data_IF_319678585341
#
_entry.id   IF_319678585341
#
_cell.length_a   1.000
_cell.length_b   1.000
_cell.length_c   1.000
_cell.angle_alpha   90.00
_cell.angle_beta   90.00
_cell.angle_gamma   90.00
#
_symmetry.space_group_name_H-M   'P 1'
#
loop_
_entity.id
_entity.type
_entity.pdbx_description
1 polymer ?
#
# COMPACT_ATOMS: atom_id res chain seq x y z
N UNK A 1 -34.34 1.23 53.59
CA UNK A 1 -33.65 -0.02 53.17
C UNK A 1 -32.57 0.70 52.41
N UNK A 2 -31.23 0.58 52.37
CA UNK A 2 -29.91 1.35 52.22
C UNK A 2 -29.76 1.35 50.32
N UNK A 3 -29.24 2.01 49.37
CA UNK A 3 -28.87 1.95 48.34
C UNK A 3 -27.55 1.39 48.56
N UNK A 4 -27.05 0.46 47.16
CA UNK A 4 -25.99 -0.16 46.91
C UNK A 4 -25.04 0.80 45.83
N UNK A 5 -24.06 1.22 46.17
CA UNK A 5 -22.85 2.55 45.49
C UNK A 5 -22.78 1.91 43.93
N UNK A 6 -22.30 2.72 43.38
CA UNK A 6 -21.56 3.00 42.23
C UNK A 6 -20.31 2.75 42.18
N UNK A 7 -20.20 1.66 41.01
CA UNK A 7 -18.81 1.00 40.39
C UNK A 7 -18.50 2.08 39.23
N UNK A 8 -17.41 2.61 39.71
CA UNK A 8 -16.28 3.68 38.83
C UNK A 8 -15.93 2.75 37.54
N UNK A 9 -15.87 3.08 36.52
CA UNK A 9 -15.49 2.93 35.11
C UNK A 9 -13.75 2.91 35.37
N UNK A 10 -13.22 1.50 34.88
CA UNK A 10 -11.21 1.92 35.13
C UNK A 10 -11.44 2.19 33.67
N UNK A 11 -10.55 3.44 34.16
CA UNK A 11 -9.63 3.86 32.47
C UNK A 11 -8.80 2.37 32.22
N UNK A 12 -8.56 2.60 30.43
CA UNK A 12 -7.73 1.52 29.71
C UNK A 12 -6.49 2.50 29.97
N UNK A 13 -5.30 1.97 30.48
CA UNK A 13 -4.02 2.90 30.35
C UNK A 13 -3.43 2.00 28.75
N UNK A 14 -3.35 2.81 27.83
CA UNK A 14 -2.71 2.94 26.71
C UNK A 14 -0.95 2.88 27.08
N UNK A 15 -0.47 1.69 26.84
CA UNK A 15 1.06 1.80 27.52
C UNK A 15 1.72 2.42 26.09
N UNK A 16 2.23 3.94 25.96
CA UNK A 16 2.91 3.81 25.10
C UNK A 16 5.10 3.84 25.39
N UNK A 17 5.39 3.25 24.84
CA UNK A 17 6.66 2.66 24.88
C UNK A 17 7.42 3.97 24.96
N UNK A 18 7.58 5.20 25.84
CA UNK A 18 8.82 5.85 26.04
C UNK A 18 9.65 4.90 25.91
N UNK A 19 11.38 5.87 25.17
CA UNK A 19 12.84 5.07 25.30
C UNK A 19 13.46 6.10 26.33
N UNK A 20 13.65 5.69 27.10
CA UNK A 20 14.87 6.40 27.89
C UNK A 20 15.90 7.08 27.22
N UNK A 21 16.19 8.21 27.03
CA UNK A 21 17.64 9.04 26.78
C UNK A 21 17.60 8.96 28.45
N UNK A 22 19.05 8.22 28.73
CA UNK A 22 20.21 8.71 29.61
C UNK A 22 20.72 10.00 28.81
N UNK A 23 20.89 11.12 29.92
CA UNK A 23 22.02 11.61 29.80
C UNK A 23 23.16 11.51 29.67
N UNK A 24 24.35 12.26 28.93
CA UNK A 24 25.49 12.57 28.82
C UNK A 24 25.83 14.02 29.15
N UNK A 25 27.00 14.58 29.92
CA UNK A 25 26.95 15.63 30.58
C UNK A 25 28.03 16.26 29.55
N UNK A 26 27.81 18.15 29.56
CA UNK A 26 28.45 18.60 29.27
C UNK A 26 30.33 18.69 29.10
N UNK A 27 30.56 18.63 28.15
CA UNK A 27 31.77 18.74 28.03
C UNK A 27 32.41 19.57 26.25
N UNK A 28 32.38 21.08 26.97
CA UNK A 28 32.80 22.11 25.65
C UNK A 28 34.31 21.35 24.86
N UNK A 29 34.38 21.71 23.49
CA UNK A 29 35.47 20.95 22.47
C UNK A 29 34.71 21.95 21.45
N UNK A 30 35.10 22.75 21.18
CA UNK A 30 35.11 23.12 19.62
C UNK A 30 36.09 22.94 18.59
N UNK A 31 35.62 22.11 17.82
CA UNK A 31 35.98 21.18 16.64
C UNK A 31 35.31 21.46 15.58
N UNK A 32 35.80 22.41 14.57
CA UNK A 32 35.93 22.78 13.03
C UNK A 32 35.95 21.79 12.43
N UNK A 33 34.61 20.83 12.62
CA UNK A 33 34.63 19.72 11.57
C UNK A 33 34.44 20.07 10.15
N UNK A 34 35.15 20.45 9.12
CA UNK A 34 35.42 20.36 7.81
C UNK A 34 33.71 18.75 7.59
N UNK A 35 32.91 19.58 6.97
CA UNK A 35 31.57 18.95 6.32
C UNK A 35 32.50 17.91 5.25
N UNK A 36 32.74 16.51 5.32
CA UNK A 36 32.97 15.48 4.26
C UNK A 36 31.78 15.62 3.68
N UNK A 37 31.81 16.11 2.09
CA UNK A 37 31.19 15.97 1.33
C UNK A 37 30.64 14.33 0.58
N UNK A 38 29.23 14.39 1.26
CA UNK A 38 28.64 13.21 1.00
C UNK A 38 29.48 12.43 -0.66
N UNK A 39 29.54 11.29 -0.60
CA UNK A 39 30.53 10.47 -1.78
C UNK A 39 29.53 10.58 -2.86
N UNK A 40 28.96 11.18 -3.97
CA UNK A 40 28.50 10.94 -5.07
C UNK A 40 28.58 9.91 -6.05
N UNK A 41 27.53 8.90 -4.86
CA UNK A 41 27.36 7.96 -5.23
C UNK A 41 26.77 7.82 -6.51
N UNK A 42 27.59 7.54 -7.88
CA UNK A 42 27.34 7.21 -9.17
C UNK A 42 26.68 5.85 -9.31
N UNK A 43 24.94 6.06 -9.64
CA UNK A 43 24.66 4.69 -10.13
C UNK A 43 25.39 3.87 -10.93
N UNK A 44 25.84 2.94 -10.23
CA UNK A 44 26.72 1.68 -10.48
C UNK A 44 25.92 1.46 -12.22
N UNK A 45 25.95 1.82 -13.36
CA UNK A 45 25.74 1.18 -14.16
C UNK A 45 26.13 -0.71 -14.36
N UNK A 46 24.77 -1.25 -14.44
CA UNK A 46 25.04 -2.45 -14.80
C UNK A 46 25.43 -3.42 -15.90
N UNK A 47 26.52 -3.41 -16.31
CA UNK A 47 27.11 -3.82 -17.68
C UNK A 47 26.30 -4.88 -17.76
N UNK A 48 25.92 -4.73 -19.25
CA UNK A 48 25.07 -6.02 -19.99
C UNK A 48 26.25 -6.95 -19.61
N UNK A 49 26.72 -8.05 -18.91
CA UNK A 49 27.26 -8.72 -18.90
C UNK A 49 27.14 -10.06 -19.67
N UNK A 50 28.40 -10.91 -20.15
CA UNK A 50 28.60 -11.93 -20.73
C UNK A 50 26.89 -12.94 -20.79
N UNK A 51 26.41 -13.36 -21.82
CA UNK A 51 25.64 -14.16 -22.29
C UNK A 51 24.99 -15.39 -21.42
N UNK A 52 24.36 -15.74 -20.83
CA UNK A 52 23.88 -16.05 -19.40
C UNK A 52 24.47 -16.04 -17.59
N UNK A 53 25.03 -14.69 -17.50
CA UNK A 53 25.31 -14.19 -16.46
C UNK A 53 23.58 -13.76 -15.99
N UNK A 54 23.39 -13.94 -14.62
CA UNK A 54 22.54 -13.64 -14.07
C UNK A 54 22.97 -12.04 -13.34
N UNK A 55 22.31 -11.36 -12.94
CA UNK A 55 21.98 -10.51 -11.80
C UNK A 55 20.84 -10.06 -10.70
N UNK A 56 21.66 -9.45 -10.15
CA UNK A 56 20.59 -9.17 -9.06
C UNK A 56 19.84 -7.58 -9.28
N UNK A 57 18.39 -7.87 -9.28
CA UNK A 57 18.11 -6.10 -9.64
C UNK A 57 17.32 -6.29 -7.98
N UNK A 58 17.23 -4.67 -7.44
CA UNK A 58 16.77 -4.65 -6.18
C UNK A 58 15.73 -3.19 -7.01
N UNK A 59 14.43 -3.50 -6.34
CA UNK A 59 13.27 -1.84 -6.41
C UNK A 59 12.17 -2.27 -5.49
N UNK A 60 10.86 -1.52 -5.30
CA UNK A 60 10.31 -1.69 -4.50
C UNK A 60 8.90 -1.11 -5.58
N UNK A 61 8.07 -2.61 -5.68
CA UNK A 61 6.88 -2.18 -5.85
C UNK A 61 5.38 -2.22 -5.21
N UNK A 62 5.76 -1.50 -4.16
CA UNK A 62 4.38 -1.46 -3.21
C UNK A 62 4.77 0.26 -2.55
N UNK A 63 4.64 0.64 -2.91
CA UNK A 63 4.71 2.24 -2.16
C UNK A 63 3.73 3.37 -2.91
N UNK A 64 3.42 3.87 -1.46
CA UNK A 64 2.19 5.29 -1.42
C UNK A 64 2.34 6.57 -1.25
N UNK A 65 2.07 7.38 -1.88
CA UNK A 65 2.52 8.59 -1.91
C UNK A 65 1.28 9.35 -1.35
N UNK A 66 1.26 10.89 -1.52
CA UNK A 66 0.00 11.74 -1.35
C UNK A 66 -1.11 11.80 -2.11
N UNK A 67 -1.01 10.70 -2.99
CA UNK A 67 -1.87 10.72 -3.36
C UNK A 67 -3.00 9.14 -3.33
N UNK A 68 -2.42 8.32 -2.57
CA UNK A 68 -3.04 7.30 -1.73
C UNK A 68 -3.72 7.76 -1.09
N UNK A 69 -4.98 7.41 -0.71
CA UNK A 69 -6.09 7.93 0.43
C UNK A 69 -5.71 8.00 1.85
N UNK A 70 -4.95 6.68 1.97
CA UNK A 70 -4.71 6.61 3.26
C UNK A 70 -3.04 6.92 3.79
N UNK A 71 -2.08 6.89 2.97
CA UNK A 71 -1.11 7.52 2.77
C UNK A 71 -1.20 9.38 3.50
N UNK A 72 -1.89 9.95 2.52
CA UNK A 72 -1.89 11.16 2.82
C UNK A 72 -2.81 11.32 4.31
N UNK A 73 -3.65 10.43 4.21
CA UNK A 73 -4.48 10.57 5.65
C UNK A 73 -3.52 10.62 7.07
N UNK A 74 -2.66 9.94 6.12
CA UNK A 74 -1.70 9.30 7.91
C UNK A 74 -0.24 10.43 7.89
N UNK A 75 -0.30 11.52 7.16
CA UNK A 75 0.48 12.41 6.90
C UNK A 75 1.68 12.80 6.15
N UNK A 76 1.91 11.88 4.83
CA UNK A 76 2.47 11.55 3.49
C UNK A 76 2.33 12.60 3.17
N UNK A 77 3.72 13.52 2.84
CA UNK A 77 3.43 14.67 1.49
C UNK A 77 4.45 14.45 0.48
N UNK A 78 5.05 12.91 0.54
CA UNK A 78 5.89 12.94 -1.24
C UNK A 78 5.19 12.89 -1.82
N UNK A 79 5.35 13.19 -3.03
CA UNK A 79 4.61 13.44 -4.77
C UNK A 79 4.99 11.71 -5.09
N UNK A 80 4.91 11.24 -6.54
CA UNK A 80 5.26 10.42 -7.20
C UNK A 80 6.65 10.74 -7.94
N UNK A 81 6.58 11.90 -8.40
CA UNK A 81 8.21 12.53 -8.49
C UNK A 81 9.01 12.41 -7.35
N UNK A 82 8.88 12.96 -6.51
CA UNK A 82 9.52 12.62 -5.06
C UNK A 82 9.75 11.43 -4.33
N UNK A 83 8.95 10.43 -4.60
CA UNK A 83 9.39 8.88 -4.70
C UNK A 83 10.24 8.53 -5.58
N UNK A 84 10.25 8.83 -6.72
CA UNK A 84 11.00 8.37 -7.60
C UNK A 84 12.49 8.71 -7.75
N UNK A 85 12.57 10.11 -7.27
CA UNK A 85 13.88 10.82 -6.87
C UNK A 85 14.60 10.28 -5.70
N UNK A 86 13.54 9.67 -4.32
CA UNK A 86 14.06 9.00 -3.77
C UNK A 86 14.71 7.37 -3.69
N UNK A 87 13.82 6.85 -4.59
CA UNK A 87 14.34 5.83 -5.32
C UNK A 87 15.61 5.90 -6.42
N UNK A 88 16.27 6.70 -6.82
CA UNK A 88 17.32 7.58 -7.61
C UNK A 88 18.72 7.95 -6.75
N UNK A 89 17.95 7.61 -4.93
CA UNK A 89 19.25 8.13 -3.97
C UNK A 89 19.16 9.15 -3.58
N UNK A 90 18.05 10.20 -4.11
CA UNK A 90 18.23 11.64 -3.82
C UNK A 90 17.70 11.90 -2.30
N UNK A 91 17.54 12.93 -1.76
CA UNK A 91 17.51 13.25 -0.61
C UNK A 91 16.13 14.04 -1.19
N UNK A 92 14.54 13.57 -0.12
CA UNK A 92 13.31 13.85 0.09
C UNK A 92 13.36 14.09 1.34
N UNK A 93 12.63 15.47 1.63
CA UNK A 93 12.15 15.88 2.90
C UNK A 93 11.13 14.84 3.82
N UNK A 94 11.17 14.73 4.77
CA UNK A 94 10.31 13.81 5.68
C UNK A 94 9.31 14.86 6.12
N UNK A 95 8.21 14.83 6.39
CA UNK A 95 7.20 15.78 7.29
C UNK A 95 7.40 16.42 8.62
N UNK A 96 8.39 15.48 9.08
CA UNK A 96 9.18 15.92 10.44
C UNK A 96 10.05 17.00 10.15
N UNK A 97 10.31 17.34 9.52
CA UNK A 97 11.51 18.30 8.87
C UNK A 97 12.95 18.07 8.83
N UNK A 98 13.08 16.66 8.90
CA UNK A 98 14.56 15.98 8.47
C UNK A 98 14.67 15.68 7.15
N UNK A 99 15.71 15.39 6.33
CA UNK A 99 16.24 14.55 5.09
C UNK A 99 15.95 13.13 5.27
N UNK A 100 15.37 12.79 4.26
CA UNK A 100 15.80 10.85 4.11
C UNK A 100 15.97 10.38 2.60
N UNK A 101 17.10 9.99 2.47
CA UNK A 101 18.04 9.44 1.62
C UNK A 101 18.31 7.75 1.24
N UNK A 102 18.16 7.21 0.53
CA UNK A 102 18.86 6.27 0.22
C UNK A 102 20.14 5.60 0.22
N UNK A 103 21.10 5.12 0.97
CA UNK A 103 22.16 4.37 1.07
C UNK A 103 22.95 4.39 -0.29
N UNK A 104 22.03 3.21 -1.26
CA UNK A 104 21.84 2.79 -2.65
C UNK A 104 20.86 3.45 -3.23
N UNK A 105 20.69 3.38 -4.62
CA UNK A 105 19.64 3.87 -5.84
C UNK A 105 19.39 2.19 -5.68
N UNK A 106 18.08 2.49 -6.06
CA UNK A 106 17.53 1.23 -6.66
C UNK A 106 17.32 0.82 -8.06
N UNK A 107 17.37 -0.33 -8.62
CA UNK A 107 17.16 -0.29 -9.94
C UNK A 107 15.41 -0.36 -10.61
N UNK A 108 14.76 -0.54 -9.87
CA UNK A 108 13.69 -0.62 -11.04
C UNK A 108 12.42 -0.02 -9.29
N UNK A 109 11.15 1.05 -10.08
CA UNK A 109 10.57 1.15 -8.59
C UNK A 109 9.01 1.34 -9.23
N UNK A 110 7.97 1.04 -8.51
CA UNK A 110 6.80 1.46 -9.09
C UNK A 110 6.07 2.58 -7.94
N UNK A 111 5.57 3.18 -7.87
CA UNK A 111 4.45 4.13 -6.97
C UNK A 111 3.12 2.83 -7.60
N UNK A 112 2.46 2.75 -6.47
CA UNK A 112 1.41 2.18 -6.13
C UNK A 112 -0.01 2.43 -5.45
N UNK A 113 -0.28 3.86 -5.30
CA UNK A 113 -1.56 4.24 -4.81
C UNK A 113 -2.62 3.81 -4.46
N UNK A 114 -3.73 3.67 -3.85
CA UNK A 114 -4.94 2.78 -3.47
C UNK A 114 -5.91 3.37 -5.10
N UNK A 115 -6.18 2.91 -5.85
CA UNK A 115 -6.70 3.34 -6.99
C UNK A 115 -8.20 3.31 -6.65
N UNK A 116 -8.62 2.69 -5.31
CA UNK A 116 -9.87 3.57 -5.05
C UNK A 116 -9.69 5.55 -4.47
N UNK A 117 -10.38 6.14 -5.03
CA UNK A 117 -10.03 7.91 -4.27
C UNK A 117 -9.12 8.32 -4.85
N UNK A 118 -8.28 7.75 -5.71
CA UNK A 118 -6.79 8.30 -6.00
C UNK A 118 -6.44 9.77 -6.03
N UNK A 119 -6.11 10.45 -5.08
CA UNK A 119 -5.56 11.92 -5.25
C UNK A 119 -7.14 13.31 -4.61
N UNK A 120 -8.29 11.72 -4.37
CA UNK A 120 -9.65 12.98 -3.77
C UNK A 120 -9.15 13.22 -2.69
N UNK A 121 -9.08 12.18 -1.39
CA UNK A 121 -8.48 13.05 -0.03
C UNK A 121 -7.65 14.09 -0.08
N UNK A 122 -6.43 14.29 -1.00
CA UNK A 122 -5.77 15.44 -0.83
C UNK A 122 -6.17 16.72 -1.55
N UNK A 123 -6.92 16.54 -2.64
CA UNK A 123 -7.80 17.43 -3.29
C UNK A 123 -8.97 17.69 -2.27
N UNK A 124 -9.55 17.01 -1.47
CA UNK A 124 -10.45 17.81 -0.47
C UNK A 124 -10.03 18.45 0.26
N UNK A 125 -8.73 17.86 0.82
CA UNK A 125 -8.12 18.38 2.34
C UNK A 125 -7.71 20.19 1.94
N UNK A 126 -7.25 20.65 0.83
CA UNK A 126 -7.15 21.82 -0.08
C UNK A 126 -8.19 22.42 -0.50
N UNK A 127 -8.51 23.57 0.27
CA UNK A 127 -9.85 24.26 1.12
C UNK A 127 -10.49 25.55 -0.25
N UNK A 128 -8.97 25.46 -1.42
CA UNK A 128 -8.98 25.88 -3.03
C UNK A 128 -9.36 25.27 -4.08
N UNK A 129 -9.92 23.79 -3.66
CA UNK A 129 -10.01 23.09 -4.88
C UNK A 129 -12.17 23.12 -4.84
N UNK A 130 -12.39 22.41 -5.88
CA UNK A 130 -13.98 22.35 -6.21
C UNK A 130 -14.48 21.65 -4.99
N UNK A 131 -13.93 20.59 -5.04
CA UNK A 131 -14.51 18.99 -3.92
C UNK A 131 -14.60 19.80 -2.78
N UNK A 132 -13.99 20.39 -1.91
CA UNK A 132 -13.34 20.76 -0.85
C UNK A 132 -15.01 21.58 -0.32
N UNK A 133 -15.15 22.38 -1.24
CA UNK A 133 -16.86 22.72 -1.25
C UNK A 133 -17.38 22.17 -0.57
N UNK A 134 -17.75 20.56 -0.68
CA UNK A 134 -18.66 19.73 -0.40
C UNK A 134 -18.49 19.46 1.50
N UNK A 135 -19.76 19.30 1.52
CA UNK A 135 -19.96 19.04 3.18
C UNK A 135 -19.05 17.59 3.83
N UNK A 136 -18.79 16.91 3.00
CA UNK A 136 -18.15 15.28 3.71
C UNK A 136 -16.74 15.98 3.61
N UNK A 137 -16.03 16.76 2.56
CA UNK A 137 -14.63 16.82 2.83
C UNK A 137 -14.40 18.10 4.08
N UNK A 138 -14.92 18.48 4.76
CA UNK A 138 -15.15 20.05 5.60
C UNK A 138 -14.11 19.06 7.07
N UNK A 139 -14.15 17.81 7.19
CA UNK A 139 -13.51 16.58 8.09
C UNK A 139 -12.14 16.91 7.98
N UNK A 140 -11.66 16.83 6.85
CA UNK A 140 -10.37 16.72 6.44
C UNK A 140 -9.76 18.26 5.96
N UNK A 141 -10.17 19.32 6.06
CA UNK A 141 -9.55 20.61 5.38
C UNK A 141 -8.32 20.92 6.40
N UNK A 142 -7.40 20.90 5.26
CA UNK A 142 -5.45 21.42 5.89
C UNK A 142 -5.33 20.26 6.75
N UNK A 143 -6.17 19.05 6.36
CA UNK A 143 -5.37 18.03 7.45
C UNK A 143 -3.68 17.71 7.57
N UNK A 144 -3.06 17.64 6.03
CA UNK A 144 -1.17 17.79 6.37
C UNK A 144 -1.01 19.59 6.53
N UNK A 145 -1.73 20.88 7.04
CA UNK A 145 -1.15 21.62 7.32
C UNK A 145 -0.13 21.78 8.24
N UNK A 146 0.93 22.44 8.39
CA UNK A 146 2.17 22.13 9.40
C UNK A 146 1.48 22.11 10.61
N UNK A 147 0.64 22.68 11.36
CA UNK A 147 0.06 22.75 12.45
C UNK A 147 -1.09 21.29 12.62
N UNK A 148 -1.01 20.48 11.69
CA UNK A 148 -2.08 19.47 11.96
C UNK A 148 -1.03 17.91 11.77
N UNK A 149 0.42 18.60 11.33
CA UNK A 149 1.59 17.17 11.48
C UNK A 149 2.06 17.30 12.75
N UNK A 150 1.12 16.74 14.04
CA UNK A 150 1.57 16.71 15.17
C UNK A 150 1.24 15.85 15.79
N UNK A 151 1.56 14.88 16.96
CA UNK A 151 1.13 13.36 17.42
C UNK A 151 -0.29 13.90 17.78
N UNK A 152 -0.62 15.20 18.30
CA UNK A 152 -1.97 15.92 19.46
C UNK A 152 -2.97 15.77 18.21
N UNK A 153 -2.79 16.03 16.94
CA UNK A 153 -3.62 15.61 15.68
C UNK A 153 -3.91 14.48 15.43
N UNK A 154 -3.50 13.15 15.76
CA UNK A 154 -3.69 11.75 15.75
C UNK A 154 -4.90 11.43 15.56
N UNK A 155 -5.81 11.83 16.44
CA UNK A 155 -7.14 11.51 16.79
C UNK A 155 -8.11 12.11 14.90
N UNK A 156 -7.82 13.39 15.19
CA UNK A 156 -8.56 13.88 13.57
C UNK A 156 -8.36 13.22 12.34
N UNK A 157 -7.53 12.02 12.64
CA UNK A 157 -6.85 11.42 11.34
C UNK A 157 -7.73 9.99 11.42
N UNK A 158 -9.17 10.43 11.49
CA UNK A 158 -9.88 9.08 11.92
C UNK A 158 -10.19 8.81 10.80
N UNK A 159 -9.37 7.79 9.78
CA UNK A 159 -9.60 7.29 8.59
C UNK A 159 -10.94 6.39 8.06
N UNK A 160 -11.50 5.78 9.02
CA UNK A 160 -12.46 5.01 8.93
C UNK A 160 -13.79 5.67 8.84
N UNK A 161 -14.20 7.02 9.86
CA UNK A 161 -15.08 7.27 10.12
C UNK A 161 -15.46 7.97 8.88
N UNK A 162 -14.33 9.05 8.30
CA UNK A 162 -14.30 9.64 6.94
C UNK A 162 -14.68 8.94 6.09
N UNK A 163 -13.34 8.01 5.46
CA UNK A 163 -14.13 7.23 4.33
C UNK A 163 -15.41 5.98 4.60
N UNK A 164 -16.44 6.08 5.51
CA UNK A 164 -17.42 5.77 5.75
C UNK A 164 -18.62 6.83 5.33
N UNK A 165 -18.32 7.98 5.65
CA UNK A 165 -18.78 9.00 5.41
C UNK A 165 -19.16 9.33 4.07
N UNK A 166 -17.95 9.51 3.50
CA UNK A 166 -17.38 10.04 2.40
C UNK A 166 -18.32 8.94 0.85
N UNK A 167 -17.83 7.86 1.62
CA UNK A 167 -18.54 6.74 0.44
C UNK A 167 -19.93 6.61 0.44
N UNK A 168 -20.96 7.30 1.59
CA UNK A 168 -22.36 7.86 1.56
C UNK A 168 -22.58 8.74 0.76
N UNK A 169 -22.06 9.72 1.21
CA UNK A 169 -22.01 11.07 0.29
C UNK A 169 -22.01 10.86 -1.10
N UNK A 170 -20.87 10.53 -1.62
CA UNK A 170 -20.87 9.87 -3.26
C UNK A 170 -21.88 9.43 -3.70
N UNK A 171 -22.45 8.07 -3.52
CA UNK A 171 -23.60 7.30 -3.53
C UNK A 171 -24.38 8.33 -4.00
N UNK A 172 -24.63 9.28 -2.98
CA UNK A 172 -26.20 10.35 -2.82
C UNK A 172 -25.78 11.41 -4.03
N UNK A 173 -24.51 11.64 -4.16
CA UNK A 173 -24.41 12.62 -5.38
C UNK A 173 -23.80 12.74 -6.74
N UNK A 174 -24.80 12.69 -7.71
CA UNK A 174 -23.80 13.02 -8.94
C UNK A 174 -22.95 13.52 -9.26
N UNK A 175 -23.06 14.83 -8.97
CA UNK A 175 -21.97 15.89 -9.15
C UNK A 175 -20.76 15.60 -8.47
N UNK A 176 -20.76 15.19 -7.47
CA UNK A 176 -19.91 14.54 -6.26
C UNK A 176 -18.75 13.44 -6.65
N UNK A 177 -19.68 12.55 -7.39
CA UNK A 177 -19.20 11.48 -7.95
C UNK A 177 -18.52 11.60 -9.15
N UNK A 178 -19.01 12.59 -10.03
CA UNK A 178 -18.26 12.88 -11.19
C UNK A 178 -16.80 14.00 -10.99
N UNK A 179 -16.98 14.88 -10.03
CA UNK A 179 -16.06 15.51 -9.92
C UNK A 179 -14.79 13.81 -8.60
N UNK A 180 -15.30 13.00 -8.34
CA UNK A 180 -14.26 12.30 -7.50
C UNK A 180 -13.69 11.36 -9.33
N UNK A 181 -14.43 11.31 -10.14
CA UNK A 181 -13.95 10.22 -11.22
C UNK A 181 -13.16 11.41 -11.97
N UNK A 182 -13.50 12.55 -11.59
CA UNK A 182 -12.58 13.39 -13.07
C UNK A 182 -11.32 13.66 -11.98
N UNK A 183 -11.30 13.87 -10.87
CA UNK A 183 -10.19 13.66 -10.35
C UNK A 183 -9.30 12.37 -10.31
N UNK A 184 -9.84 11.33 -10.14
CA UNK A 184 -9.04 9.95 -10.30
C UNK A 184 -8.38 9.84 -11.36
N UNK A 185 -8.85 10.24 -12.56
CA UNK A 185 -8.48 10.25 -14.04
C UNK A 185 -7.48 11.46 -14.32
N UNK A 186 -7.16 12.25 -13.61
CA UNK A 186 -6.07 13.45 -13.63
C UNK A 186 -5.24 12.79 -12.66
N UNK A 187 -5.31 12.20 -11.70
CA UNK A 187 -4.16 11.83 -10.58
C UNK A 187 -3.14 10.48 -11.14
N UNK A 188 -4.07 9.88 -12.30
CA UNK A 188 -3.76 8.13 -12.39
C UNK A 188 -2.78 9.10 -13.82
N UNK A 189 -3.28 9.97 -14.65
CA UNK A 189 -2.72 10.29 -15.46
C UNK A 189 -1.04 11.02 -15.41
N UNK A 190 -1.24 11.64 -13.68
CA UNK A 190 -0.24 12.43 -13.81
C UNK A 190 1.04 11.51 -12.63
N UNK A 191 0.49 10.17 -12.00
CA UNK A 191 1.24 8.73 -11.58
C UNK A 191 1.78 8.30 -13.26
N UNK A 192 1.19 8.34 -14.26
CA UNK A 192 1.82 7.29 -15.48
C UNK A 192 2.97 8.48 -15.90
N UNK A 193 2.89 9.95 -16.51
CA UNK A 193 3.45 10.54 -16.67
C UNK A 193 4.22 11.06 -15.74
N UNK A 194 4.72 10.49 -14.80
CA UNK A 194 5.39 10.17 -13.21
C UNK A 194 6.59 9.45 -13.78
N UNK A 195 6.42 8.09 -13.98
CA UNK A 195 6.60 6.99 -14.27
C UNK A 195 7.83 6.96 -15.43
N UNK A 196 6.83 7.59 -16.72
CA UNK A 196 7.30 8.32 -17.59
C UNK A 196 8.84 9.16 -17.44
N UNK A 197 8.89 10.10 -16.68
CA UNK A 197 9.68 11.51 -16.61
C UNK A 197 11.03 10.92 -15.57
N UNK A 198 10.59 9.93 -15.04
CA UNK A 198 11.79 9.01 -14.23
C UNK A 198 12.54 8.01 -14.95
N UNK A 199 11.97 7.16 -15.77
CA UNK A 199 12.08 5.99 -16.63
C UNK A 199 13.69 6.45 -17.65
N UNK A 200 14.89 5.60 -16.36
CA UNK A 200 16.28 5.92 -17.46
C UNK A 200 16.62 4.72 -18.22
N UNK A 201 16.55 3.95 -19.41
CA UNK A 201 16.79 3.14 -19.63
C UNK A 201 18.40 2.67 -19.41
N UNK A 202 18.26 1.04 -18.98
CA UNK A 202 19.35 0.95 -18.56
C UNK A 202 19.89 1.48 -17.02
N UNK A 203 19.52 1.91 -16.84
CA UNK A 203 19.78 2.20 -15.55
C UNK A 203 18.80 2.24 -14.10
N UNK A 204 17.75 2.81 -14.36
CA UNK A 204 16.47 2.72 -13.82
C UNK A 204 15.03 2.65 -13.90
N UNK A 205 14.59 1.40 -13.97
CA UNK A 205 13.17 1.15 -14.36
C UNK A 205 11.86 1.46 -13.56
N UNK A 206 11.23 1.90 -14.20
CA UNK A 206 9.75 2.75 -13.67
C UNK A 206 8.67 1.71 -14.51
N UNK A 207 7.21 1.90 -13.71
CA UNK A 207 6.54 1.22 -14.08
C UNK A 207 5.63 2.23 -13.58
N UNK A 208 4.36 2.12 -14.24
CA UNK A 208 2.84 2.31 -14.31
C UNK A 208 2.18 1.47 -13.04
N UNK A 209 1.71 1.87 -11.98
CA UNK A 209 1.42 0.92 -11.17
C UNK A 209 0.00 1.46 -10.34
N UNK A 210 -0.62 0.86 -9.99
CA UNK A 210 -1.73 1.07 -8.77
C UNK A 210 -1.71 -0.11 -7.54
N UNK A 211 -2.61 0.15 -6.41
CA UNK A 211 -3.04 -0.48 -5.88
C UNK A 211 -4.75 -0.87 -5.80
N UNK A 212 -5.43 -1.92 -6.08
CA UNK A 212 -5.97 -2.97 -6.14
C UNK A 212 -6.88 -2.94 -4.43
N UNK A 213 -7.65 -2.52 -4.09
CA UNK A 213 -7.88 -2.69 -2.61
C UNK A 213 -9.32 -3.26 -2.48
N UNK A 214 -9.38 -3.83 -2.13
CA UNK A 214 -10.55 -4.38 -1.96
C UNK A 214 -10.12 -5.56 -0.44
N UNK A 215 -12.14 -5.65 0.57
CA UNK A 215 -12.27 -6.31 1.52
C UNK A 215 -13.79 -7.09 1.68
N UNK A 216 -13.66 -8.01 1.96
CA UNK A 216 -14.79 -9.23 2.01
C UNK A 216 -15.24 -8.92 3.59
N UNK A 217 -16.82 -9.02 3.66
CA UNK A 217 -17.36 -8.65 4.85
C UNK A 217 -17.04 -9.02 5.97
N UNK A 218 -16.51 -10.01 6.16
CA UNK A 218 -15.57 -10.76 7.14
C UNK A 218 -14.03 -9.77 7.83
N UNK A 219 -13.88 -8.66 6.82
CA UNK A 219 -12.77 -7.94 7.47
C UNK A 219 -11.50 -8.67 6.62
N UNK A 220 -11.28 -9.77 5.81
CA UNK A 220 -10.14 -9.92 5.03
C UNK A 220 -9.62 -9.17 4.22
N UNK A 221 -8.62 -8.38 4.53
CA UNK A 221 -7.94 -7.46 3.44
C UNK A 221 -7.52 -8.49 1.74
N UNK A 222 -7.99 -8.27 0.51
CA UNK A 222 -7.74 -9.13 -0.14
C UNK A 222 -6.69 -7.87 -1.67
N UNK A 223 -6.12 -7.18 -1.01
CA UNK A 223 -5.42 -6.19 -1.75
C UNK A 223 -4.18 -6.58 -2.42
N UNK A 224 -3.68 -6.24 -3.49
CA UNK A 224 -3.08 -6.05 -4.90
C UNK A 224 -2.35 -5.26 -5.86
N UNK A 225 -0.95 -5.00 -5.90
CA UNK A 225 -0.58 -4.14 -6.88
C UNK A 225 -0.63 -4.24 -8.39
N UNK A 226 -1.07 -3.75 -9.14
CA UNK A 226 -1.22 -4.05 -10.81
C UNK A 226 -0.34 -3.26 -11.09
N UNK A 227 0.96 -3.98 -11.89
CA UNK A 227 1.82 -3.40 -12.52
C UNK A 227 1.70 -3.35 -14.18
N UNK A 228 1.34 -2.37 -14.49
CA UNK A 228 1.66 -2.79 -16.35
C UNK A 228 3.31 -2.56 -16.97
N UNK A 229 3.15 -3.35 -17.94
CA UNK A 229 4.93 -3.63 -18.52
C UNK A 229 5.22 -2.15 -19.25
N UNK A 230 4.02 -1.12 -19.52
CA UNK A 230 5.09 -0.29 -20.09
C UNK A 230 3.48 0.72 -20.30
N UNK A 231 4.12 2.06 -20.44
CA UNK A 231 3.12 3.34 -20.08
C UNK A 231 1.81 3.56 -21.50
N UNK A 232 1.93 2.92 -22.53
CA UNK A 232 1.40 3.24 -23.79
C UNK A 232 -0.26 2.68 -23.16
N UNK A 233 -1.20 3.15 -23.75
CA UNK A 233 -2.71 2.64 -24.17
C UNK A 233 -3.27 2.46 -22.82
N UNK A 234 -2.88 2.69 -21.29
CA UNK A 234 -3.20 2.35 -20.50
C UNK A 234 -4.61 3.16 -20.96
N UNK A 235 -5.34 2.60 -19.55
CA UNK A 235 -7.01 2.77 -19.38
C UNK A 235 -6.46 3.97 -18.92
N UNK A 236 -7.64 5.07 -19.16
CA UNK A 236 -7.65 6.37 -18.57
C UNK A 236 -8.34 6.49 -16.56
N UNK A 237 -8.34 5.23 -16.32
CA UNK A 237 -8.68 5.10 -14.48
C UNK A 237 -8.24 3.70 -14.42
N UNK A 238 -7.81 3.40 -13.36
CA UNK A 238 -7.58 2.22 -12.90
C UNK A 238 -8.68 1.28 -12.25
N UNK A 239 -8.49 -0.07 -12.96
CA UNK A 239 -10.21 -1.13 -11.97
C UNK A 239 -9.88 -0.32 -11.10
N UNK A 240 -11.03 -0.44 -9.77
CA UNK A 240 -11.06 -0.03 -8.39
C UNK A 240 -12.06 -1.14 -8.11
N UNK A 241 -12.09 -0.83 -6.56
CA UNK A 241 -13.41 -1.51 -6.17
C UNK A 241 -14.63 -0.50 -5.89
N UNK A 242 -14.37 0.44 -6.61
CA UNK A 242 -16.04 1.11 -7.04
C UNK A 242 -16.70 0.83 -7.98
N UNK A 243 -15.90 0.04 -8.89
CA UNK A 243 -16.09 -0.99 -10.05
C UNK A 243 -16.67 -2.36 -9.26
N UNK A 244 -15.43 -3.33 -8.92
CA UNK A 244 -16.11 -4.10 -7.87
C UNK A 244 -15.42 -4.48 -7.08
N UNK A 245 -15.58 -5.29 -6.17
CA UNK A 245 -14.93 -5.62 -5.51
C UNK A 245 -14.80 -7.28 -5.38
N UNK A 246 -14.70 -7.57 -6.59
CA UNK A 246 -14.21 -8.89 -6.37
C UNK A 246 -13.10 -9.16 -7.09
N UNK A 247 -11.94 -9.40 -6.80
CA UNK A 247 -10.55 -9.62 -7.72
C UNK A 247 -10.70 -10.67 -8.56
N UNK A 248 -11.68 -11.49 -8.63
CA UNK A 248 -11.86 -12.28 -10.00
C UNK A 248 -12.05 -11.25 -11.47
N UNK A 249 -13.06 -10.58 -11.04
CA UNK A 249 -13.47 -9.18 -11.77
C UNK A 249 -12.44 -8.21 -12.30
N UNK A 250 -11.09 -7.97 -11.73
CA UNK A 250 -9.60 -7.51 -11.77
C UNK A 250 -9.42 -8.04 -12.79
N UNK A 251 -8.97 -9.78 -12.86
CA UNK A 251 -8.47 -10.56 -13.88
C UNK A 251 -8.89 -10.63 -15.22
N UNK A 252 -10.20 -10.53 -14.94
CA UNK A 252 -11.14 -10.91 -16.20
C UNK A 252 -10.86 -9.14 -17.07
N UNK A 253 -10.74 -8.05 -16.17
CA UNK A 253 -10.29 -6.36 -16.98
C UNK A 253 -8.99 -6.80 -17.20
N UNK A 254 -8.04 -7.64 -16.93
CA UNK A 254 -6.61 -7.40 -17.13
C UNK A 254 -6.45 -8.27 -18.18
N UNK A 255 -7.34 -9.41 -18.05
CA UNK A 255 -7.44 -10.29 -19.67
C UNK A 255 -7.97 -9.29 -20.88
N UNK A 256 -9.10 -8.69 -20.86
CA UNK A 256 -10.07 -7.69 -21.94
C UNK A 256 -8.63 -7.15 -22.24
N UNK A 257 -8.04 -5.91 -21.32
CA UNK A 257 -6.85 -5.25 -21.63
C UNK A 257 -6.11 -5.97 -22.70
N UNK A 258 -5.06 -7.21 -21.89
CA UNK A 258 -4.13 -7.76 -23.00
C UNK A 258 -4.53 -8.38 -24.03
N UNK A 259 -5.46 -8.71 -23.88
CA UNK A 259 -6.29 -9.58 -25.76
C UNK A 259 -6.92 -8.35 -26.48
N UNK A 260 -7.25 -7.11 -26.07
CA UNK A 260 -8.37 -6.03 -26.96
C UNK A 260 -7.36 -4.76 -27.28
N UNK A 261 -6.34 -4.41 -25.96
CA UNK A 261 -5.82 -3.44 -26.16
C UNK A 261 -3.83 -3.62 -26.38
N UNK A 262 -3.64 -4.73 -26.14
CA UNK A 262 -2.36 -5.36 -25.71
C UNK A 262 -1.54 -4.46 -24.50
N UNK A 263 -2.57 -4.30 -23.82
CA UNK A 263 -1.74 -3.87 -22.34
C UNK A 263 -1.28 -5.17 -21.54
N UNK A 264 -0.31 -5.28 -21.41
CA UNK A 264 0.15 -6.06 -20.91
C UNK A 264 0.15 -5.65 -19.04
N UNK A 265 0.15 -6.50 -18.21
CA UNK A 265 0.31 -6.33 -16.80
C UNK A 265 0.08 -7.40 -15.79
N UNK A 266 0.54 -6.95 -14.94
CA UNK A 266 0.36 -8.81 -13.31
C UNK A 266 -0.19 -7.83 -12.51
N UNK A 267 -0.51 -8.47 -11.23
CA UNK A 267 -1.13 -8.46 -10.47
C UNK A 267 -0.09 -8.89 -8.91
N UNK A 268 0.30 -8.31 -8.20
CA UNK A 268 1.09 -8.99 -6.87
C UNK A 268 0.21 -8.65 -5.78
N UNK A 269 -0.61 -9.64 -4.95
CA UNK A 269 -1.09 -9.55 -3.93
C UNK A 269 -0.29 -9.82 -2.48
N UNK A 270 -0.49 -8.70 -1.54
CA UNK A 270 -0.06 -8.50 -0.19
C UNK A 270 -1.06 -9.03 0.94
N UNK A 271 -0.45 -8.66 2.07
CA UNK A 271 -1.10 -8.37 3.23
C UNK A 271 -2.24 -9.89 3.58
N UNK A 272 -1.53 -10.65 2.22
CA UNK A 272 -2.34 -12.20 3.13
C UNK A 272 -2.56 -12.42 4.43
N UNK A 273 -1.94 -12.35 5.15
CA UNK A 273 -1.52 -12.46 6.71
C UNK A 273 -3.35 -11.51 7.04
N UNK A 274 -3.71 -11.14 6.81
CA UNK A 274 -4.47 -9.57 7.03
C UNK A 274 -5.90 -10.45 6.50
N UNK A 275 -6.00 -11.26 5.38
CA UNK A 275 -6.86 -11.72 4.61
C UNK A 275 -8.03 -12.47 5.38
N UNK A 276 -7.97 -12.91 6.82
CA UNK A 276 -8.24 -13.76 7.25
C UNK A 276 -8.96 -15.29 6.65
N UNK A 277 -7.89 -15.82 5.78
CA UNK A 277 -7.93 -16.93 5.20
C UNK A 277 -8.33 -16.65 3.62
N UNK A 278 -8.66 -15.98 3.63
CA UNK A 278 -8.92 -15.46 2.23
C UNK A 278 -8.55 -15.21 0.91
N UNK A 279 -6.99 -15.10 0.92
CA UNK A 279 -5.93 -14.85 0.38
C UNK A 279 -5.98 -16.80 -0.91
N UNK A 280 -6.02 -16.98 -0.31
CA UNK A 280 -5.69 -18.33 -0.47
C UNK A 280 -6.73 -19.73 -0.51
N UNK A 281 -7.75 -18.77 -0.03
CA UNK A 281 -8.79 -20.18 -0.37
C UNK A 281 -9.26 -21.22 -1.10
N UNK A 282 -9.69 -21.94 -1.11
CA UNK A 282 -9.53 -23.29 -1.99
C UNK A 282 -11.17 -23.24 -2.91
N UNK A 283 -11.56 -22.00 -2.94
CA UNK A 283 -13.51 -21.22 -3.10
C UNK A 283 -12.64 -20.04 -4.08
N UNK A 284 -13.90 -19.98 -4.91
CA UNK A 284 -13.72 -18.76 -5.69
C UNK A 284 -14.45 -18.01 -4.65
N UNK A 285 -14.49 -16.07 -5.37
CA UNK A 285 -15.12 -14.85 -4.70
C UNK A 285 -16.52 -15.58 -4.20
N UNK A 286 -17.14 -15.67 -4.84
CA UNK A 286 -18.61 -16.53 -5.08
C UNK A 286 -18.90 -17.35 -3.78
N UNK A 287 -17.42 -18.49 -3.52
CA UNK A 287 -17.72 -19.27 -2.12
C UNK A 287 -17.85 -20.59 -3.48
N UNK A 288 -17.67 -21.27 -4.59
CA UNK A 288 -17.62 -22.01 -5.93
C UNK A 288 -16.35 -22.83 -5.09
N UNK A 289 -16.69 -24.10 -5.67
CA UNK A 289 -15.07 -24.88 -5.53
C UNK A 289 -14.40 -24.22 -7.01
N UNK A 290 -12.95 -23.74 -6.60
CA UNK A 290 -12.07 -23.84 -7.52
C UNK A 290 -12.28 -24.54 -8.95
N UNK A 291 -12.04 -24.37 -9.96
CA UNK A 291 -11.72 -24.87 -11.59
C UNK A 291 -10.23 -24.87 -11.82
N UNK A 292 -9.91 -25.94 -13.05
CA UNK A 292 -8.62 -25.84 -13.29
C UNK A 292 -8.52 -24.46 -14.21
N UNK A 293 -9.33 -23.46 -14.89
CA UNK A 293 -9.79 -22.67 -15.69
C UNK A 293 -9.69 -21.46 -14.70
N UNK A 294 -10.40 -21.07 -13.59
CA UNK A 294 -9.81 -20.32 -12.53
C UNK A 294 -8.41 -20.34 -12.11
N UNK A 295 -7.90 -21.28 -11.75
CA UNK A 295 -6.53 -21.66 -11.40
C UNK A 295 -5.65 -21.05 -12.12
N UNK A 296 -5.69 -21.14 -13.54
CA UNK A 296 -5.29 -20.70 -14.50
C UNK A 296 -5.32 -19.40 -14.92
N UNK A 297 -6.19 -18.99 -14.92
CA UNK A 297 -6.40 -17.51 -15.00
C UNK A 297 -6.06 -16.85 -13.91
N UNK A 298 -6.20 -17.37 -12.90
CA UNK A 298 -4.94 -16.90 -11.11
C UNK A 298 -3.57 -16.63 -11.38
N UNK A 299 -3.22 -17.73 -12.47
CA UNK A 299 -1.77 -17.80 -12.44
C UNK A 299 -1.45 -17.05 -13.53
N UNK A 300 -1.91 -16.69 -14.76
CA UNK A 300 -1.60 -15.59 -15.55
C UNK A 300 -1.57 -14.19 -15.27
N UNK A 301 -2.32 -14.06 -14.40
CA UNK A 301 -2.84 -12.41 -13.63
C UNK A 301 -1.80 -12.36 -12.03
N UNK A 302 -1.59 -13.30 -11.24
CA UNK A 302 -1.13 -13.12 -9.78
C UNK A 302 -0.22 -14.10 -10.12
N UNK A 303 1.37 -14.17 -10.93
CA UNK A 303 2.44 -14.99 -10.92
C UNK A 303 3.41 -14.81 -9.86
N UNK A 304 3.10 -13.63 -9.01
CA UNK A 304 3.70 -12.90 -8.23
C UNK A 304 3.38 -13.29 -6.60
N UNK A 305 3.57 -12.79 -5.23
CA UNK A 305 3.10 -12.49 -4.21
C UNK A 305 4.18 -11.91 -3.29
N UNK A 306 3.58 -10.68 -2.58
CA UNK A 306 4.56 -10.31 -1.48
C UNK A 306 3.99 -11.16 -0.46
N UNK A 307 5.79 -11.55 0.24
CA UNK A 307 6.03 -12.54 1.27
C UNK A 307 5.90 -11.71 2.81
N UNK A 308 5.95 -10.16 2.63
CA UNK A 308 6.89 -9.46 3.71
C UNK A 308 6.66 -8.02 3.50
N UNK A 309 5.97 -7.36 4.44
CA UNK A 309 5.75 -5.61 5.03
C UNK A 309 5.94 -5.43 6.24
N UNK A 310 5.24 -4.02 6.54
CA UNK A 310 5.21 -3.47 8.05
C UNK A 310 4.10 -4.37 8.60
N UNK A 311 3.20 -4.68 7.81
CA UNK A 311 2.16 -5.12 8.48
C UNK A 311 2.35 -6.51 8.44
N UNK A 312 3.60 -7.20 9.03
CA UNK A 312 3.60 -8.22 9.33
C UNK A 312 4.41 -9.21 7.82
N UNK A 313 4.78 -10.78 8.55
CA UNK A 313 5.06 -11.72 7.08
C UNK A 313 3.82 -12.24 7.25
N UNK A 314 3.35 -12.64 5.88
CA UNK A 314 2.69 -13.28 4.98
C UNK A 314 3.44 -14.55 4.43
N UNK A 315 4.71 -14.90 4.88
CA UNK A 315 5.48 -16.15 4.45
C UNK A 315 4.72 -17.57 5.09
N UNK A 316 4.43 -17.66 6.67
CA UNK A 316 4.35 -18.41 7.44
C UNK A 316 3.68 -17.97 8.63
N UNK A 317 3.22 -18.95 9.52
CA UNK A 317 2.68 -19.13 10.95
C UNK A 317 2.37 -20.56 11.85
N UNK A 318 3.12 -20.24 13.07
CA UNK A 318 3.40 -21.22 13.85
C UNK A 318 2.44 -22.47 13.67
N UNK A 319 1.17 -21.90 13.88
CA UNK A 319 -0.08 -23.11 13.56
C UNK A 319 -0.38 -23.74 12.35
N UNK A 320 0.82 -23.03 11.46
CA UNK A 320 0.29 -23.92 9.94
C UNK A 320 2.14 -24.77 9.66
N UNK A 321 2.93 -24.32 10.49
CA UNK A 321 4.56 -24.79 10.69
C UNK A 321 4.95 -24.53 11.79
N UNK A 322 4.03 -26.16 12.45
CA UNK A 322 4.97 -26.32 14.11
C UNK A 322 6.12 -26.82 14.13
N UNK A 323 6.82 -27.20 13.49
CA UNK A 323 8.61 -27.83 13.74
C UNK A 323 9.13 -26.42 12.66
N UNK A 324 8.64 -25.49 12.83
CA UNK A 324 9.71 -24.26 12.34
C UNK A 324 9.90 -23.26 13.23
N UNK A 325 11.09 -23.66 14.09
CA UNK A 325 11.68 -22.33 14.96
C UNK A 325 11.23 -20.58 14.39
N UNK A 326 11.29 -20.48 13.33
CA UNK A 326 10.90 -19.15 13.02
C UNK A 326 9.59 -18.95 12.54
N UNK A 327 9.10 -19.70 12.04
CA UNK A 327 7.66 -19.55 12.19
C UNK A 327 6.95 -18.46 12.70
N UNK A 328 7.19 -18.02 13.73
CA UNK A 328 6.92 -16.63 14.76
C UNK A 328 7.38 -15.51 14.64
N UNK A 329 8.26 -15.13 13.39
CA UNK A 329 9.13 -14.19 13.12
C UNK A 329 8.09 -13.24 12.78
N UNK A 330 8.03 -12.00 13.06
CA UNK A 330 7.21 -10.44 12.43
C UNK A 330 5.53 -11.13 12.02
N UNK A 331 5.19 -11.86 12.79
CA UNK A 331 3.78 -11.97 13.27
C UNK A 331 2.95 -10.58 13.45
N UNK A 332 1.82 -10.66 12.06
CA UNK A 332 0.78 -9.48 13.01
C UNK A 332 -0.43 -10.49 12.41
N UNK A 333 -0.91 -10.54 13.69
CA UNK A 333 -2.36 -11.74 14.05
C UNK A 333 -3.94 -11.23 13.43
N UNK A 334 -3.91 -9.96 13.20
CA UNK A 334 -4.89 -8.91 13.42
C UNK A 334 -5.31 -8.77 11.54
N UNK A 335 -6.50 -8.60 11.80
CA UNK A 335 -7.66 -8.43 10.47
C UNK A 335 -7.48 -6.81 10.39
N UNK A 336 -7.08 -6.64 9.09
CA UNK A 336 -6.48 -5.19 8.87
C UNK A 336 -7.88 -4.70 8.34
N UNK A 337 -9.24 -5.01 8.29
CA UNK A 337 -9.90 -4.15 7.53
C UNK A 337 -11.43 -4.03 9.07
N UNK A 338 -11.55 -5.12 10.29
CA UNK A 338 -12.95 -5.15 10.55
C UNK A 338 -12.90 -4.97 11.86
N UNK A 339 -12.78 -3.36 12.13
CA UNK A 339 -13.44 -2.38 13.32
C UNK A 339 -12.72 -3.07 14.62
N UNK A 340 -12.02 -3.65 15.03
CA UNK A 340 -11.83 -3.84 15.74
C UNK A 340 -10.29 -4.89 16.10
N UNK A 341 -9.47 -5.00 16.94
CA UNK A 341 -8.16 -6.44 16.98
C UNK A 341 -8.98 -7.40 16.89
N UNK A 342 -9.41 -7.80 16.03
CA UNK A 342 -9.59 -9.58 15.78
C UNK A 342 -8.80 -10.31 15.02
N UNK A 343 -8.18 -11.26 15.87
CA UNK A 343 -7.28 -12.44 15.00
C UNK A 343 -7.92 -12.98 14.21
N UNK A 344 -6.63 -12.92 12.69
CA UNK A 344 -7.18 -13.49 11.26
C UNK A 344 -6.49 -14.80 11.49
N UNK A 345 -7.84 -15.67 10.70
CA UNK A 345 -7.56 -17.34 10.54
C UNK A 345 -6.10 -17.24 9.57
N UNK A 346 -5.41 -18.08 10.17
CA UNK A 346 -4.08 -18.64 9.62
C UNK A 346 -4.54 -19.26 8.25
N UNK A 347 -5.03 -20.25 8.40
CA UNK A 347 -5.15 -21.45 6.95
C UNK A 347 -5.73 -20.32 5.91
N UNK A 348 -5.20 -20.57 4.13
CA UNK A 348 -5.59 -19.85 3.58
C UNK A 348 -5.21 -18.44 3.60
N UNK A 349 -3.85 -18.11 4.96
CA UNK A 349 -3.47 -16.84 4.80
C UNK A 349 -2.01 -16.22 4.67
N UNK A 350 -1.55 -17.90 4.69
CA UNK A 350 -0.01 -18.03 4.34
C UNK A 350 1.02 -18.51 3.14
N UNK A 351 1.54 -17.61 2.57
CA UNK A 351 2.10 -18.08 1.45
C UNK A 351 2.98 -19.89 1.30
N UNK A 352 3.32 -19.78 2.03
CA UNK A 352 3.75 -21.57 2.28
C UNK A 352 2.81 -22.52 2.63
N UNK A 353 1.51 -22.34 3.12
CA UNK A 353 0.42 -23.45 3.15
C UNK A 353 0.29 -23.44 1.82
N UNK A 354 -0.28 -22.13 0.97
CA UNK A 354 -0.56 -21.86 -0.09
C UNK A 354 -0.35 -22.72 -1.11
N UNK A 355 1.00 -22.91 -1.12
CA UNK A 355 2.05 -23.74 -1.96
C UNK A 355 2.21 -25.27 -1.39
N UNK A 356 1.85 -25.77 -0.34
CA UNK A 356 1.73 -26.76 0.00
C UNK A 356 0.46 -27.55 -0.23
N UNK A 357 -0.56 -26.60 -0.73
CA UNK A 357 -2.27 -27.14 -0.80
C UNK A 357 -2.02 -27.14 -2.17
N UNK A 358 -1.21 -26.09 -2.97
CA UNK A 358 -1.59 -26.55 -4.48
C UNK A 358 -0.66 -27.45 -5.16
N UNK A 359 0.46 -28.10 -4.27
CA UNK A 359 1.30 -29.07 -5.12
C UNK A 359 0.60 -30.49 -4.37
N UNK A 360 -0.75 -30.69 -3.60
CA UNK A 360 -1.52 -31.60 -2.73
C UNK A 360 -2.44 -31.76 -3.83
N UNK A 361 -3.32 -30.61 -4.60
CA UNK A 361 -3.99 -30.32 -5.23
C UNK A 361 -3.79 -31.15 -6.80
N UNK A 362 -2.14 -30.64 -7.09
CA UNK A 362 -1.91 -31.17 -8.35
C UNK A 362 -1.67 -32.48 -8.63
N UNK A 363 -0.77 -33.48 -7.29
CA UNK A 363 -1.14 -34.82 -7.14
C UNK A 363 -2.19 -35.57 -6.93
N UNK A 364 -3.20 -35.36 -6.86
CA UNK A 364 -4.60 -35.74 -6.32
C UNK A 364 -5.85 -35.69 -7.94
#
# INVERSE_FOLDING_TARGET
MKPMSKRESGSVLVLALLATLMGCSEGEGASTGQAVAAPTLQPALVPAGPEGQRYAYFGDLHVHTTYSMDAFQFGTLATPDDAYRYAQGEAIKHPGGFDMQLERPLDFYAVTDHGIYLGVVRAGADTSTEISGYPAMQAIHNLNAAENLTLESVPMRNFRAFLGQFTRAIAGSEPLKAEVDRIMRTTWADEIEAADRHYQPGKFTTFAAYEFSTTKPDGGSMHRNVVFRDTENLPAMPFNRLMSLDPEDLWNWMDDLREEEGVESLAIPHNSNKSNGQMFALTTWAGDPMTREHNEKRMRNEPLVEITQVKGTSETHPALSMNDEWAGFEIDPYVAGGGGLRIAKPAGGYVRDAMKQGLALEAA
#
